data_IF_178906641233
#
_entry.id   IF_178906641233
#
_cell.length_a   1.000
_cell.length_b   1.000
_cell.length_c   1.000
_cell.angle_alpha   90.00
_cell.angle_beta   90.00
_cell.angle_gamma   90.00
#
_symmetry.space_group_name_H-M   'P 1'
#
loop_
_entity.id
_entity.type
_entity.pdbx_description
1 polymer ?
#
# COMPACT_ATOMS: atom_id res chain seq x y z
N UNK A 1 13.03 28.77 22.14
CA UNK A 1 12.92 27.79 23.13
C UNK A 1 11.83 26.71 22.48
N UNK A 2 10.68 27.53 22.58
CA UNK A 2 9.21 26.60 22.09
C UNK A 2 9.40 26.45 20.61
N UNK A 3 9.34 24.67 20.67
CA UNK A 3 8.46 24.30 19.28
C UNK A 3 7.71 25.39 18.62
N UNK A 4 7.48 25.58 16.91
CA UNK A 4 6.62 26.27 16.82
C UNK A 4 6.11 25.75 15.82
N UNK A 5 5.27 25.13 15.71
CA UNK A 5 4.43 24.02 14.60
C UNK A 5 3.58 24.50 13.85
N UNK A 6 3.55 24.76 12.86
CA UNK A 6 2.78 25.30 11.95
C UNK A 6 2.75 24.17 10.81
N UNK A 7 1.30 24.56 10.19
CA UNK A 7 0.54 24.30 8.60
C UNK A 7 1.70 24.59 7.49
N UNK A 8 2.30 23.43 7.11
CA UNK A 8 3.35 23.54 6.05
C UNK A 8 3.21 24.63 4.61
N UNK A 9 1.49 24.18 4.26
CA UNK A 9 0.79 25.54 3.26
C UNK A 9 1.64 26.96 3.63
N UNK A 10 1.15 27.08 5.03
CA UNK A 10 1.56 29.04 5.25
C UNK A 10 3.19 28.97 4.87
N UNK A 11 3.74 28.21 4.85
CA UNK A 11 5.27 28.42 4.40
C UNK A 11 5.86 28.51 2.72
N UNK A 12 5.42 27.99 2.03
CA UNK A 12 5.08 27.85 0.67
C UNK A 12 4.49 28.63 -0.09
N UNK A 13 5.58 29.27 -1.19
CA UNK A 13 5.17 30.36 -2.26
C UNK A 13 4.13 30.08 -3.13
N UNK A 14 3.91 30.76 -4.20
CA UNK A 14 2.50 30.44 -5.34
C UNK A 14 3.53 29.38 -6.12
N UNK A 15 4.67 29.28 -6.63
CA UNK A 15 5.53 28.69 -7.38
C UNK A 15 5.62 26.99 -6.74
N UNK A 16 5.84 27.09 -5.35
CA UNK A 16 5.75 25.94 -4.00
C UNK A 16 4.68 25.05 -4.40
N UNK A 17 3.62 25.71 -4.34
CA UNK A 17 2.05 25.02 -4.22
C UNK A 17 1.75 24.42 -5.54
N UNK A 18 2.45 25.20 -6.74
CA UNK A 18 1.91 24.92 -7.70
C UNK A 18 3.19 23.65 -8.22
N UNK A 19 4.76 23.28 -7.55
CA UNK A 19 5.35 22.39 -7.77
C UNK A 19 4.29 20.84 -7.26
N UNK A 20 4.00 21.28 -5.45
CA UNK A 20 3.09 20.70 -4.88
C UNK A 20 1.62 20.07 -5.58
N UNK A 21 1.23 20.84 -5.91
CA UNK A 21 -0.06 20.16 -6.77
C UNK A 21 0.24 19.60 -8.24
N UNK A 22 1.38 19.83 -8.77
CA UNK A 22 1.59 18.82 -10.07
C UNK A 22 2.28 17.49 -9.67
N UNK A 23 3.16 17.47 -8.44
CA UNK A 23 3.49 16.18 -8.11
C UNK A 23 2.51 15.33 -7.98
N UNK A 24 1.40 16.24 -7.11
CA UNK A 24 0.25 15.34 -6.45
C UNK A 24 -0.76 15.06 -7.63
N UNK A 25 -1.07 15.60 -8.90
CA UNK A 25 -1.43 14.80 -10.19
C UNK A 25 -0.40 13.82 -10.80
N UNK A 26 0.70 13.69 -10.40
CA UNK A 26 1.20 12.70 -11.10
C UNK A 26 1.10 10.86 -9.98
N UNK A 27 1.09 11.23 -8.55
CA UNK A 27 0.27 10.16 -8.11
C UNK A 27 -1.25 9.77 -7.95
N UNK A 28 -2.31 10.95 -8.53
CA UNK A 28 -3.60 10.83 -8.69
C UNK A 28 -3.51 9.89 -9.92
N UNK A 29 -2.96 9.77 -10.84
CA UNK A 29 -2.51 9.20 -12.06
C UNK A 29 -1.50 8.27 -12.17
N UNK A 30 -1.37 7.59 -11.12
CA UNK A 30 -0.49 6.10 -10.70
C UNK A 30 -1.69 5.14 -10.02
N UNK A 31 -2.27 6.18 -8.90
CA UNK A 31 -3.31 5.38 -8.32
C UNK A 31 -4.56 5.28 -8.92
N UNK A 32 -4.77 6.03 -10.33
CA UNK A 32 -6.32 5.76 -11.20
C UNK A 32 -5.88 4.19 -12.16
N UNK A 33 -4.39 3.93 -12.14
CA UNK A 33 -4.06 2.41 -13.06
C UNK A 33 -3.59 1.58 -11.94
N UNK A 34 -3.15 1.45 -10.51
CA UNK A 34 -2.95 0.95 -9.96
C UNK A 34 -3.90 0.26 -8.38
N UNK A 35 -4.18 -1.09 -8.39
CA UNK A 35 -5.28 -1.13 -7.65
C UNK A 35 -5.37 -2.29 -6.89
N UNK A 36 -4.43 -3.09 -7.44
CA UNK A 36 -3.61 -4.51 -6.66
C UNK A 36 -1.88 -4.35 -6.55
N UNK A 37 -1.30 -5.10 -5.91
CA UNK A 37 0.08 -4.87 -5.29
C UNK A 37 0.37 -5.40 -6.37
N UNK A 38 0.33 -6.11 -7.48
CA UNK A 38 0.84 -6.85 -8.82
C UNK A 38 0.67 -5.94 -9.78
N UNK A 39 -0.38 -4.80 -10.17
CA UNK A 39 -0.49 -3.94 -10.57
C UNK A 39 0.80 -2.50 -10.18
N UNK A 40 0.92 -2.33 -8.93
CA UNK A 40 2.05 -1.39 -8.53
C UNK A 40 3.30 -1.88 -8.87
N UNK A 41 3.50 -2.87 -9.08
CA UNK A 41 4.80 -3.98 -9.24
C UNK A 41 5.21 -3.69 -10.70
N UNK A 42 4.27 -3.91 -11.29
CA UNK A 42 3.69 -3.95 -13.27
C UNK A 42 4.24 -2.54 -13.91
N UNK A 43 3.30 -1.28 -13.03
CA UNK A 43 3.75 -0.33 -13.05
C UNK A 43 4.67 0.50 -13.06
N UNK A 44 5.36 -0.16 -11.79
CA UNK A 44 7.16 0.71 -11.37
C UNK A 44 8.24 0.08 -11.93
N UNK A 45 7.73 -1.00 -12.70
CA UNK A 45 9.10 -1.54 -13.86
C UNK A 45 9.07 -0.89 -15.09
N UNK A 46 7.70 -1.00 -15.75
CA UNK A 46 7.60 0.51 -16.92
C UNK A 46 8.54 1.63 -16.45
N UNK A 47 8.27 2.20 -15.33
CA UNK A 47 8.53 3.62 -15.17
C UNK A 47 10.09 3.80 -14.75
N UNK A 48 10.59 2.53 -13.79
CA UNK A 48 12.02 2.31 -13.35
C UNK A 48 12.90 1.92 -14.55
N UNK A 49 12.31 0.96 -15.78
CA UNK A 49 13.33 0.54 -16.35
C UNK A 49 13.40 1.40 -18.12
N UNK A 50 12.77 2.67 -18.15
CA UNK A 50 12.85 4.03 -19.01
C UNK A 50 13.81 4.54 -18.14
N UNK A 51 14.19 4.67 -16.77
CA UNK A 51 15.02 5.38 -15.77
C UNK A 51 16.45 4.73 -15.93
N UNK A 52 16.66 3.71 -16.48
CA UNK A 52 18.03 2.99 -16.39
C UNK A 52 17.77 1.77 -15.58
N UNK A 53 17.26 1.47 -14.94
CA UNK A 53 17.31 0.20 -14.18
C UNK A 53 17.32 -0.77 -14.74
N UNK A 54 17.80 -1.92 -14.39
CA UNK A 54 17.72 -3.16 -15.39
C UNK A 54 17.43 -3.68 -14.03
N UNK A 55 17.01 -5.26 -14.12
CA UNK A 55 16.91 -6.57 -13.48
C UNK A 55 17.91 -7.46 -12.91
N UNK A 56 18.07 -7.05 -11.31
CA UNK A 56 19.77 -7.66 -10.86
C UNK A 56 19.91 -9.11 -11.11
N UNK A 57 18.80 -10.39 -11.50
CA UNK A 57 19.18 -11.93 -12.00
C UNK A 57 19.78 -11.57 -13.30
N UNK A 58 19.99 -10.25 -14.18
CA UNK A 58 20.38 -10.38 -15.52
C UNK A 58 21.65 -9.94 -15.45
N UNK A 59 22.58 -9.75 -14.30
CA UNK A 59 23.70 -8.94 -14.38
C UNK A 59 24.63 -9.91 -12.92
N UNK A 60 25.54 -9.97 -13.58
CA UNK A 60 26.79 -10.86 -12.79
C UNK A 60 27.31 -9.92 -11.50
N UNK A 61 27.90 -8.66 -11.87
CA UNK A 61 28.77 -8.17 -11.36
C UNK A 61 28.44 -6.54 -10.94
N UNK A 62 27.99 -6.14 -10.27
CA UNK A 62 27.42 -4.20 -9.73
C UNK A 62 28.74 -3.58 -9.39
N UNK A 63 28.36 -2.02 -9.79
CA UNK A 63 29.35 -1.11 -10.05
C UNK A 63 28.54 0.02 -8.75
N UNK A 64 29.81 1.01 -8.41
CA UNK A 64 29.11 2.14 -8.01
C UNK A 64 28.23 2.73 -9.03
N UNK A 65 27.15 3.14 -8.50
CA UNK A 65 26.11 3.97 -9.72
C UNK A 65 25.41 3.00 -10.14
N UNK A 66 25.22 1.73 -10.48
CA UNK A 66 24.28 1.33 -11.26
C UNK A 66 22.83 1.13 -9.94
N UNK A 67 22.15 0.92 -11.34
CA UNK A 67 20.36 1.14 -10.47
C UNK A 67 19.72 -0.53 -11.18
N UNK A 68 19.47 -0.85 -10.23
CA UNK A 68 18.58 -2.84 -10.68
C UNK A 68 17.71 -2.75 -9.79
N UNK A 69 17.02 -3.51 -10.05
CA UNK A 69 15.73 -3.68 -9.12
C UNK A 69 15.67 -5.22 -9.44
N UNK A 70 14.77 -5.60 -8.17
CA UNK A 70 14.55 -7.16 -7.66
C UNK A 70 13.09 -7.55 -7.46
N UNK A 71 12.46 -8.36 -7.71
CA UNK A 71 11.28 -9.29 -8.10
C UNK A 71 10.94 -10.66 -7.03
N UNK A 72 10.27 -10.37 -6.37
CA UNK A 72 9.89 -11.59 -5.79
C UNK A 72 8.45 -12.04 -6.21
N UNK A 73 7.95 -12.79 -6.47
CA UNK A 73 6.75 -13.58 -7.06
C UNK A 73 6.13 -12.48 -7.67
N UNK A 74 6.73 -11.23 -8.38
CA UNK A 74 5.62 -10.04 -8.89
C UNK A 74 4.60 -9.76 -8.23
N UNK A 75 5.00 -9.24 -6.95
CA UNK A 75 4.14 -8.77 -5.27
C UNK A 75 4.55 -7.84 -4.75
N UNK A 76 6.09 -7.89 -4.57
CA UNK A 76 7.30 -7.13 -4.40
C UNK A 76 8.65 -6.19 -5.31
N UNK A 77 8.83 -5.30 -5.13
CA UNK A 77 10.20 -4.64 -5.85
C UNK A 77 10.53 -4.04 -4.76
N UNK A 78 12.27 -4.58 -5.36
CA UNK A 78 13.14 -3.19 -4.77
C UNK A 78 14.05 -2.62 -5.84
N UNK A 79 14.18 -1.66 -5.43
CA UNK A 79 14.71 -0.75 -6.69
C UNK A 79 16.17 -0.40 -5.66
N UNK A 80 17.52 -0.57 -6.30
CA UNK A 80 18.53 -0.09 -5.62
C UNK A 80 19.64 0.81 -6.62
N UNK A 81 20.14 1.70 -5.45
CA UNK A 81 21.09 2.82 -6.44
C UNK A 81 22.40 2.41 -5.82
N UNK A 82 23.50 1.66 -6.30
CA UNK A 82 24.78 1.25 -5.88
C UNK A 82 25.24 2.07 -5.15
N UNK A 83 25.85 2.82 -4.34
CA UNK A 83 26.43 3.86 -3.50
C UNK A 83 28.03 3.69 -3.28
N UNK A 84 28.44 4.94 -2.87
CA UNK A 84 29.56 4.75 -3.49
C UNK A 84 30.92 4.66 -2.04
N UNK A 85 29.97 4.23 -0.33
CA UNK A 85 30.81 3.51 0.67
C UNK A 85 30.44 1.64 -0.04
N UNK A 86 31.39 1.30 0.45
CA UNK A 86 31.52 -0.19 0.74
C UNK A 86 30.04 -0.67 1.57
N UNK A 87 29.81 -1.58 1.05
CA UNK A 87 28.13 -1.92 1.07
C UNK A 87 28.13 -2.29 2.85
N UNK A 88 29.08 -2.99 3.47
CA UNK A 88 29.34 -3.54 4.64
C UNK A 88 29.31 -2.24 5.79
N UNK A 89 29.48 -1.21 5.22
CA UNK A 89 29.02 0.40 6.10
C UNK A 89 27.45 0.52 6.40
N UNK A 90 26.81 -0.41 5.61
CA UNK A 90 25.43 -0.26 6.03
C UNK A 90 24.75 0.61 4.31
N UNK A 91 23.02 -0.08 4.24
CA UNK A 91 22.48 0.69 2.98
C UNK A 91 21.16 2.06 3.70
N UNK A 92 20.52 2.81 3.38
CA UNK A 92 19.52 3.41 3.53
C UNK A 92 18.40 2.86 3.00
N UNK A 93 17.64 2.31 3.96
CA UNK A 93 16.24 1.50 3.35
C UNK A 93 15.03 2.59 3.18
N UNK A 94 14.20 2.91 2.06
CA UNK A 94 12.94 3.15 2.65
C UNK A 94 12.13 2.10 2.41
N UNK A 95 10.92 1.40 3.51
CA UNK A 95 10.60 0.13 3.20
C UNK A 95 8.58 0.80 3.11
N UNK A 96 8.12 0.15 1.82
CA UNK A 96 6.78 0.60 2.07
C UNK A 96 5.80 -0.46 2.01
N UNK A 97 4.70 -0.71 1.61
CA UNK A 97 3.82 -1.63 1.08
C UNK A 97 2.73 -1.40 0.23
N UNK A 98 2.26 -2.09 -0.76
CA UNK A 98 1.94 -2.21 -1.83
C UNK A 98 0.15 -2.74 -1.54
N UNK A 99 0.14 -3.39 -0.54
CA UNK A 99 -1.46 -4.50 -0.33
C UNK A 99 -2.39 -3.22 0.12
N UNK A 100 -3.59 -3.30 0.14
CA UNK A 100 -4.45 -2.62 0.59
C UNK A 100 -5.83 -2.91 1.10
N UNK A 101 -6.23 -3.13 2.28
CA UNK A 101 -7.75 -3.73 2.39
C UNK A 101 -8.27 -3.79 1.79
N UNK A 102 -9.36 -4.75 1.40
CA UNK A 102 -10.01 -5.07 0.12
C UNK A 102 -11.16 -5.98 0.54
N UNK A 103 -11.33 -6.54 -0.62
CA UNK A 103 -12.14 -7.95 -0.31
C UNK A 103 -11.49 -8.85 -1.65
N UNK A 104 -11.37 -10.29 -1.19
CA UNK A 104 -10.90 -11.17 -1.93
C UNK A 104 -11.61 -11.92 -2.27
N UNK A 105 -11.73 -13.03 -3.66
CA UNK A 105 -12.55 -13.68 -3.78
C UNK A 105 -12.74 -15.16 -3.17
N UNK A 106 -13.09 -15.91 -2.85
CA UNK A 106 -13.45 -17.14 -2.47
C UNK A 106 -12.69 -18.53 -3.41
N UNK A 107 -12.37 -19.11 -3.26
CA UNK A 107 -11.81 -20.37 -4.16
C UNK A 107 -13.06 -21.04 -4.82
N UNK A 108 -13.97 -21.11 -4.67
CA UNK A 108 -15.42 -21.28 -4.78
C UNK A 108 -16.36 -20.50 -4.78
N UNK A 109 -16.07 -19.40 -5.84
CA UNK A 109 -17.07 -18.02 -5.11
C UNK A 109 -18.45 -17.63 -5.73
N UNK A 110 -18.84 -18.28 -6.88
CA UNK A 110 -20.19 -18.05 -8.02
C UNK A 110 -21.04 -18.95 -7.27
N UNK A 111 -21.95 -18.30 -7.09
CA UNK A 111 -23.68 -18.80 -6.72
C UNK A 111 -25.01 -18.17 -7.25
N UNK A 112 -25.51 -18.67 -7.15
CA UNK A 112 -26.81 -18.63 -7.35
C UNK A 112 -28.31 -18.34 -6.48
N UNK A 113 -28.56 -17.79 -5.89
CA UNK A 113 -30.13 -17.49 -5.12
C UNK A 113 -30.75 -16.15 -5.42
N UNK A 114 -32.27 -16.64 -5.18
CA UNK A 114 -33.57 -15.59 -5.65
C UNK A 114 -33.89 -14.90 -7.09
N UNK A 115 -32.83 -16.40 -8.32
CA UNK A 115 -32.21 -15.42 -9.72
C UNK A 115 -31.19 -14.35 -9.36
N UNK A 116 -30.67 -14.13 -8.91
CA UNK A 116 -29.17 -13.12 -9.13
C UNK A 116 -27.89 -14.05 -8.52
N UNK A 117 -27.26 -14.10 -9.64
CA UNK A 117 -25.66 -14.27 -9.30
C UNK A 117 -25.05 -13.88 -8.89
N UNK A 118 -24.27 -13.95 -7.57
CA UNK A 118 -23.48 -13.43 -6.89
C UNK A 118 -22.41 -14.48 -6.62
N UNK A 119 -20.78 -13.63 -6.06
CA UNK A 119 -19.74 -13.94 -5.76
C UNK A 119 -19.37 -13.70 -4.53
N UNK A 120 -18.98 -14.91 -3.13
CA UNK A 120 -18.91 -14.60 -1.95
C UNK A 120 -17.43 -14.38 -2.01
N UNK A 121 -17.31 -13.30 -0.90
CA UNK A 121 -15.86 -12.79 -0.59
C UNK A 121 -15.32 -13.00 0.86
N UNK A 122 -14.14 -12.87 0.70
CA UNK A 122 -13.37 -12.68 2.16
C UNK A 122 -12.95 -11.11 2.65
N UNK A 123 -12.87 -10.48 3.11
CA UNK A 123 -12.43 -9.69 3.54
C UNK A 123 -10.69 -9.83 4.25
N UNK A 124 -10.16 -8.45 3.41
CA UNK A 124 -8.31 -8.93 3.95
C UNK A 124 -8.06 -7.76 4.46
N UNK A 125 -7.25 -7.44 5.15
CA UNK A 125 -7.16 -6.22 6.20
C UNK A 125 -8.10 -5.77 7.11
N UNK A 126 -8.17 -4.95 7.93
CA UNK A 126 -8.85 -4.25 8.78
C UNK A 126 -9.99 -3.60 8.37
N UNK A 127 -11.25 -3.42 7.95
CA UNK A 127 -11.77 -2.98 7.28
C UNK A 127 -13.50 -2.92 8.29
N UNK A 128 -13.65 -1.34 8.46
CA UNK A 128 -15.30 -1.33 8.93
C UNK A 128 -16.43 -1.35 7.70
N UNK A 129 -17.06 -3.03 7.63
CA UNK A 129 -17.20 -3.49 6.75
C UNK A 129 -19.03 -2.90 6.22
N UNK A 130 -19.15 -1.93 6.59
CA UNK A 130 -20.01 -1.33 6.54
C UNK A 130 -20.00 0.00 5.42
N UNK A 131 -18.72 0.30 5.34
CA UNK A 131 -18.33 1.16 4.03
C UNK A 131 -18.29 0.55 2.84
N UNK A 132 -18.40 -0.30 2.83
CA UNK A 132 -17.95 -1.22 1.46
C UNK A 132 -19.69 -2.12 0.47
N UNK A 133 -20.63 -1.68 1.59
CA UNK A 133 -21.85 -1.86 0.45
C UNK A 133 -22.45 -1.09 -0.06
N UNK A 134 -23.37 -1.01 -1.04
CA UNK A 134 -24.26 0.03 -2.15
C UNK A 134 -22.83 0.94 -2.49
N UNK A 135 -21.95 0.12 -2.65
CA UNK A 135 -21.02 1.22 -3.94
C UNK A 135 -20.43 0.76 -4.78
N UNK A 136 -19.88 1.52 -6.34
CA UNK A 136 -19.29 0.78 -7.00
C UNK A 136 -18.12 0.01 -7.07
N UNK A 137 -18.00 -1.30 -7.17
CA UNK A 137 -16.71 -2.09 -7.04
C UNK A 137 -16.71 -2.34 -8.17
N UNK A 138 -15.01 -2.79 -8.46
CA UNK A 138 -14.09 -3.20 -9.69
C UNK A 138 -13.71 -4.45 -9.48
N UNK A 139 -13.40 -5.65 -10.54
CA UNK A 139 -12.50 -6.97 -10.20
C UNK A 139 -11.26 -6.46 -10.88
N UNK A 140 -9.85 -6.92 -10.05
CA UNK A 140 -9.20 -6.58 -10.56
C UNK A 140 -7.90 -7.70 -10.35
N UNK A 141 -7.08 -8.49 -10.75
CA UNK A 141 -6.03 -9.33 -10.63
C UNK A 141 -5.80 -10.67 -11.49
N UNK A 142 -5.48 -11.90 -11.14
CA UNK A 142 -4.93 -13.15 -12.19
C UNK A 142 -6.27 -14.64 -12.03
N UNK A 143 -5.88 -14.53 -12.62
CA UNK A 143 -6.81 -16.26 -13.08
C UNK A 143 -5.13 -16.94 -13.85
N UNK A 144 -4.93 -18.61 -12.94
CA UNK A 144 -4.20 -19.39 -13.87
C UNK A 144 -5.12 -20.00 -14.61
N UNK A 145 -5.64 -20.23 -15.85
CA UNK A 145 -6.27 -20.92 -16.99
C UNK A 145 -5.83 -22.42 -16.44
N UNK A 146 -6.77 -23.73 -17.04
CA UNK A 146 -6.31 -24.87 -17.22
C UNK A 146 -5.46 -25.31 -17.73
N UNK A 147 -4.77 -24.30 -18.73
CA UNK A 147 -3.69 -24.70 -19.57
C UNK A 147 -2.41 -23.93 -18.99
N UNK A 148 -2.74 -23.58 -17.83
CA UNK A 148 -1.30 -22.86 -16.99
C UNK A 148 -1.06 -21.28 -17.50
N UNK A 149 -1.93 -20.92 -18.40
CA UNK A 149 -2.14 -19.10 -19.07
C UNK A 149 -2.23 -18.73 -18.07
N UNK A 150 -1.77 -17.44 -17.67
CA UNK A 150 -2.07 -16.38 -16.72
C UNK A 150 -2.30 -15.48 -17.66
N UNK A 151 -3.50 -15.40 -17.07
CA UNK A 151 -4.88 -14.06 -17.51
C UNK A 151 -5.38 -13.20 -16.68
N UNK A 152 -4.85 -12.33 -17.11
CA UNK A 152 -5.04 -10.64 -16.62
C UNK A 152 -7.03 -10.22 -16.32
N UNK A 153 -7.53 -10.03 -15.52
CA UNK A 153 -8.93 -9.82 -15.29
C UNK A 153 -8.82 -8.03 -14.97
N UNK A 154 -9.74 -7.32 -15.75
CA UNK A 154 -9.68 -6.11 -14.89
C UNK A 154 -11.27 -6.05 -15.69
N UNK A 155 -11.91 -5.29 -14.92
CA UNK A 155 -13.52 -5.34 -14.94
C UNK A 155 -13.83 -4.55 -14.01
N UNK A 156 -14.78 -3.42 -14.50
CA UNK A 156 -15.21 -1.92 -13.71
C UNK A 156 -14.47 -0.54 -13.93
N UNK A 157 -13.45 -0.46 -14.39
CA UNK A 157 -12.48 0.77 -14.61
C UNK A 157 -12.75 1.54 -15.77
N UNK A 158 -13.29 0.90 -16.86
CA UNK A 158 -13.47 1.68 -18.03
C UNK A 158 -14.77 2.25 -17.96
N UNK A 159 -15.40 2.87 -18.70
CA UNK A 159 -16.64 3.90 -18.79
C UNK A 159 -17.85 2.84 -19.32
N UNK A 160 -17.35 1.66 -20.33
CA UNK A 160 -18.28 1.05 -20.67
C UNK A 160 -18.27 0.01 -19.92
N UNK A 161 -17.60 -0.50 -18.63
CA UNK A 161 -17.19 -1.87 -17.99
C UNK A 161 -18.62 -1.92 -17.19
N UNK A 162 -19.18 -2.77 -17.04
CA UNK A 162 -20.26 -3.15 -15.43
C UNK A 162 -19.13 -3.00 -14.30
N UNK A 163 -20.02 -2.35 -13.60
CA UNK A 163 -19.45 -2.25 -12.02
C UNK A 163 -20.32 -3.07 -11.21
N UNK A 164 -19.19 -3.96 -10.27
CA UNK A 164 -20.18 -5.04 -8.95
C UNK A 164 -20.85 -4.08 -7.71
N UNK A 165 -21.48 -4.56 -6.63
CA UNK A 165 -21.89 -3.49 -5.58
C UNK A 165 -22.31 -5.27 -4.80
N UNK A 166 -21.84 -4.75 -3.32
CA UNK A 166 -22.65 -5.58 -2.66
C UNK A 166 -24.45 -5.03 -1.92
N UNK A 167 -25.23 -5.40 -2.33
CA UNK A 167 -26.55 -4.80 -2.27
C UNK A 167 -26.92 -4.91 -0.10
N UNK A 168 -27.29 -3.49 -0.09
CA UNK A 168 -27.67 -3.35 1.40
C UNK A 168 -29.25 -3.54 1.67
N UNK A 169 -29.77 -3.87 2.41
CA UNK A 169 -31.16 -3.63 2.77
C UNK A 169 -31.46 -2.42 3.33
N UNK A 170 -32.93 -2.16 3.01
CA UNK A 170 -33.77 -1.04 2.98
C UNK A 170 -34.01 -0.96 4.48
N UNK A 171 -33.65 0.42 5.13
CA UNK A 171 -33.81 1.37 6.44
C UNK A 171 -35.05 0.32 7.15
N UNK A 172 -36.10 0.37 6.43
CA UNK A 172 -37.44 -0.09 6.81
C UNK A 172 -37.51 -1.73 7.16
N UNK A 173 -36.55 -2.17 6.81
CA UNK A 173 -36.53 -3.96 6.86
C UNK A 173 -35.32 -4.11 7.96
N UNK A 174 -34.10 -2.74 7.68
CA UNK A 174 -32.87 -2.85 8.88
C UNK A 174 -33.02 -3.10 9.97
N UNK A 175 -34.31 -3.17 10.52
CA UNK A 175 -34.28 -2.56 12.27
C UNK A 175 -34.45 -3.39 12.95
N UNK A 176 -34.48 -5.40 12.60
CA UNK A 176 -34.24 -6.04 13.64
C UNK A 176 -32.67 -6.62 13.19
N UNK A 177 -32.93 -6.95 11.65
CA UNK A 177 -31.65 -7.40 11.27
C UNK A 177 -30.33 -7.01 11.46
N UNK A 178 -30.54 -5.34 11.16
CA UNK A 178 -29.27 -4.89 11.31
C UNK A 178 -29.17 -3.58 12.63
N UNK A 179 -30.23 -3.45 12.79
CA UNK A 179 -30.06 -2.49 14.23
C UNK A 179 -30.16 -2.72 15.23
N UNK A 180 -30.41 -4.06 15.52
CA UNK A 180 -30.10 -4.63 16.99
C UNK A 180 -28.55 -5.54 17.10
N UNK A 181 -27.82 -5.04 16.26
CA UNK A 181 -26.41 -5.58 15.91
C UNK A 181 -25.25 -4.74 16.26
N UNK A 182 -23.86 -5.11 17.32
CA UNK A 182 -23.20 -4.14 17.28
C UNK A 182 -22.50 -3.89 15.84
N UNK A 183 -22.19 -2.22 16.34
CA UNK A 183 -22.05 -1.42 15.00
C UNK A 183 -20.88 -2.15 14.12
N UNK A 184 -19.85 -2.68 14.70
CA UNK A 184 -18.66 -3.90 14.16
C UNK A 184 -19.38 -4.83 13.66
N UNK A 185 -20.37 -5.37 13.73
CA UNK A 185 -21.52 -6.26 13.21
C UNK A 185 -22.63 -6.05 12.67
N UNK A 186 -22.81 -5.17 11.80
CA UNK A 186 -23.94 -4.31 11.30
C UNK A 186 -24.07 -4.54 9.84
N UNK A 187 -22.52 -4.97 9.67
CA UNK A 187 -22.33 -5.90 8.24
C UNK A 187 -21.64 -7.14 8.76
N UNK A 188 -22.26 -8.64 8.40
CA UNK A 188 -21.21 -9.60 8.53
C UNK A 188 -20.28 -9.83 7.74
N UNK A 189 -19.28 -10.42 7.70
CA UNK A 189 -18.31 -10.79 6.40
C UNK A 189 -19.04 -11.94 5.70
N UNK A 190 -19.56 -13.00 6.28
CA UNK A 190 -20.69 -13.21 4.80
C UNK A 190 -21.41 -12.70 4.44
N UNK A 191 -22.08 -11.32 4.52
CA UNK A 191 -22.81 -10.98 4.01
C UNK A 191 -22.13 -9.72 2.58
N UNK A 192 -20.94 -9.94 2.75
CA UNK A 192 -19.88 -9.08 1.80
C UNK A 192 -19.99 -9.65 0.35
N UNK A 193 -21.08 -10.29 -0.27
CA UNK A 193 -21.21 -10.87 -1.71
C UNK A 193 -21.16 -9.77 -2.18
N UNK A 194 -21.02 -9.96 -3.48
CA UNK A 194 -20.92 -8.68 -4.87
C UNK A 194 -21.93 -9.48 -5.70
N UNK A 195 -22.70 -8.55 -5.98
CA UNK A 195 -23.99 -9.06 -7.20
C UNK A 195 -23.15 -8.74 -8.61
N UNK A 196 -23.20 -10.30 -9.29
CA UNK A 196 -22.85 -9.93 -10.59
C UNK A 196 -23.78 -10.71 -11.80
N UNK A 197 -24.70 -10.88 -11.69
CA UNK A 197 -25.81 -10.72 -12.31
C UNK A 197 -27.09 -10.86 -12.14
N UNK A 198 -27.99 -10.66 -13.02
CA UNK A 198 -29.66 -10.95 -13.06
C UNK A 198 -30.24 -11.46 -14.30
N UNK A 199 -30.16 -11.95 -15.35
CA UNK A 199 -30.72 -12.38 -16.38
C UNK A 199 -30.23 -13.44 -16.73
N UNK A 200 -30.85 -14.30 -16.66
CA UNK A 200 -31.44 -15.81 -16.66
C UNK A 200 -31.42 -15.81 -18.51
N UNK A 201 -30.94 -17.03 -19.24
CA UNK A 201 -30.76 -17.47 -20.62
C UNK A 201 -32.11 -18.80 -20.43
N UNK A 202 -32.37 -19.21 -21.58
CA UNK A 202 -33.03 -20.60 -22.10
C UNK A 202 -32.43 -20.84 -22.31
N UNK A 203 -31.58 -22.26 -21.52
CA UNK A 203 -31.09 -23.04 -21.68
C UNK A 203 -31.50 -24.76 -22.21
N UNK A 204 -31.25 -25.17 -23.07
CA UNK A 204 -31.65 -26.59 -23.54
C UNK A 204 -31.43 -27.57 -22.73
N UNK A 205 -30.34 -27.23 -21.82
CA UNK A 205 -30.35 -28.95 -20.78
C UNK A 205 -30.78 -28.14 -19.41
N UNK A 206 -31.52 -29.38 -19.25
CA UNK A 206 -32.42 -29.09 -18.19
C UNK A 206 -31.89 -29.85 -16.56
N UNK A 207 -30.50 -29.78 -16.80
CA UNK A 207 -29.61 -30.36 -15.85
C UNK A 207 -29.20 -29.08 -15.23
N UNK A 208 -29.12 -27.74 -16.12
CA UNK A 208 -28.76 -26.50 -15.42
C UNK A 208 -30.04 -25.93 -15.08
N UNK A 209 -29.70 -25.92 -13.63
CA UNK A 209 -30.93 -25.25 -12.61
C UNK A 209 -30.69 -23.54 -12.75
N UNK A 210 -29.54 -23.43 -12.00
CA UNK A 210 -28.76 -21.62 -12.38
C UNK A 210 -28.19 -21.66 -13.41
N UNK A 211 -29.37 -20.67 -13.99
CA UNK A 211 -29.37 -19.98 -15.39
C UNK A 211 -28.95 -18.80 -15.49
N UNK A 212 -28.68 -18.04 -14.22
CA UNK A 212 -28.32 -16.24 -14.18
C UNK A 212 -26.95 -17.02 -13.71
N UNK A 213 -26.07 -17.95 -12.87
CA UNK A 213 -24.62 -18.06 -12.56
C UNK A 213 -24.24 -18.89 -14.34
N UNK A 214 -24.86 -19.66 -15.22
CA UNK A 214 -24.46 -19.92 -16.07
C UNK A 214 -23.69 -18.70 -17.04
N UNK A 215 -24.85 -18.17 -17.49
CA UNK A 215 -24.98 -16.70 -18.28
C UNK A 215 -23.61 -15.99 -17.71
N UNK A 216 -22.87 -15.92 -16.74
CA UNK A 216 -21.88 -15.23 -15.83
C UNK A 216 -20.94 -15.17 -16.16
N UNK A 217 -20.80 -16.95 -16.36
CA UNK A 217 -19.63 -18.14 -16.81
C UNK A 217 -19.55 -17.74 -17.81
N UNK A 218 -20.24 -17.81 -18.43
CA UNK A 218 -20.63 -18.17 -20.24
C UNK A 218 -19.87 -16.64 -20.74
N UNK A 219 -20.09 -15.24 -19.99
CA UNK A 219 -19.51 -13.92 -20.30
C UNK A 219 -18.15 -14.17 -19.69
N UNK A 220 -17.28 -14.80 -18.91
CA UNK A 220 -16.77 -14.79 -18.46
C UNK A 220 -15.63 -15.71 -19.17
N UNK A 221 -16.33 -16.87 -19.60
CA UNK A 221 -15.13 -17.47 -20.81
C UNK A 221 -15.37 -17.26 -21.84
N UNK A 222 -16.58 -16.19 -22.63
CA UNK A 222 -16.46 -15.49 -23.75
C UNK A 222 -15.18 -14.44 -23.42
N UNK A 223 -14.88 -13.33 -22.76
CA UNK A 223 -14.00 -12.81 -22.50
C UNK A 223 -12.40 -12.92 -22.05
N UNK A 224 -12.40 -14.01 -21.22
CA UNK A 224 -11.18 -14.23 -20.51
C UNK A 224 -10.68 -15.98 -20.73
N UNK A 225 -11.75 -16.81 -21.41
CA UNK A 225 -11.32 -18.25 -21.54
C UNK A 225 -11.38 -18.75 -20.03
N UNK A 226 -12.16 -18.17 -19.17
CA UNK A 226 -12.30 -18.88 -17.63
C UNK A 226 -13.65 -19.59 -17.47
N UNK A 227 -13.21 -21.04 -17.28
CA UNK A 227 -14.29 -21.69 -16.44
C UNK A 227 -14.49 -21.77 -15.13
N UNK A 228 -15.20 -22.50 -14.64
CA UNK A 228 -15.78 -22.47 -12.85
C UNK A 228 -14.59 -22.49 -12.30
N UNK A 229 -14.12 -23.77 -12.78
CA UNK A 229 -12.60 -24.18 -11.75
C UNK A 229 -11.43 -23.96 -11.82
N UNK A 230 -11.29 -22.20 -12.48
CA UNK A 230 -10.15 -21.64 -12.64
C UNK A 230 -10.07 -20.98 -11.60
N UNK A 231 -11.25 -20.84 -10.79
CA UNK A 231 -11.65 -19.87 -9.67
C UNK A 231 -10.92 -20.19 -8.60
N UNK A 232 -10.26 -21.56 -8.12
CA UNK A 232 -9.83 -22.26 -7.55
C UNK A 232 -7.94 -21.83 -7.25
N UNK A 233 -7.59 -21.18 -8.71
CA UNK A 233 -6.10 -20.81 -8.78
C UNK A 233 -6.79 -19.60 -9.26
N UNK A 234 -7.64 -18.47 -8.46
CA UNK A 234 -7.05 -17.36 -8.79
C UNK A 234 -6.78 -16.30 -7.93
N UNK A 235 -6.20 -15.12 -7.86
CA UNK A 235 -6.24 -14.06 -7.24
C UNK A 235 -6.59 -13.07 -7.76
N UNK A 236 -8.36 -12.96 -7.83
CA UNK A 236 -9.22 -12.06 -7.46
C UNK A 236 -9.82 -11.02 -6.63
N UNK A 237 -9.50 -9.33 -6.91
CA UNK A 237 -9.70 -8.91 -5.74
C UNK A 237 -10.46 -7.40 -6.27
N UNK A 238 -11.47 -7.68 -5.30
CA UNK A 238 -12.53 -6.56 -5.50
C UNK A 238 -12.42 -5.26 -4.70
N UNK A 239 -12.41 -4.29 -5.11
CA UNK A 239 -12.01 -2.84 -4.95
C UNK A 239 -13.03 -1.97 -5.29
N UNK A 240 -12.88 -0.97 -5.21
CA UNK A 240 -13.32 0.65 -5.24
C UNK A 240 -13.24 0.67 -6.39
N UNK A 241 -14.68 1.00 -7.25
CA UNK A 241 -14.45 1.49 -8.85
C UNK A 241 -13.98 2.61 -9.35
N UNK A 242 -14.12 3.70 -8.36
CA UNK A 242 -14.25 5.29 -8.32
C UNK A 242 -12.65 5.40 -8.69
N UNK A 243 -12.19 6.63 -9.22
CA UNK A 243 -11.09 7.34 -9.44
C UNK A 243 -10.62 8.22 -7.94
N UNK A 244 -9.37 8.60 -8.22
CA UNK A 244 -9.18 9.30 -6.84
C UNK A 244 -9.31 11.05 -7.58
N UNK A 245 -9.76 11.62 -6.65
CA UNK A 245 -10.43 13.10 -6.67
C UNK A 245 -10.03 14.10 -5.48
N UNK A 246 -9.97 15.02 -5.69
CA UNK A 246 -9.35 16.43 -5.31
C UNK A 246 -10.45 16.47 -4.42
N UNK A 247 -10.66 16.81 -3.42
CA UNK A 247 -10.72 17.12 -1.85
C UNK A 247 -11.34 18.65 -1.41
N UNK A 248 -12.39 19.07 -1.12
CA UNK A 248 -12.15 20.56 -0.59
C UNK A 248 -12.54 21.41 -1.57
N UNK A 249 -12.65 22.48 -1.78
CA UNK A 249 -13.16 23.87 -2.61
C UNK A 249 -11.77 24.32 -2.70
N UNK A 250 -10.68 24.25 -1.99
CA UNK A 250 -9.12 24.56 -2.05
C UNK A 250 -8.46 23.69 -2.77
N UNK A 251 -9.25 22.02 -3.12
CA UNK A 251 -8.33 21.22 -3.65
C UNK A 251 -7.09 20.67 -3.37
N UNK A 252 -6.72 21.18 -1.77
CA UNK A 252 -5.83 20.47 -1.10
C UNK A 252 -5.60 19.30 -0.63
N UNK A 253 -6.66 18.84 -0.56
CA UNK A 253 -6.55 16.97 -0.56
C UNK A 253 -7.09 16.83 -1.40
N UNK A 254 -6.07 14.89 -1.40
CA UNK A 254 -6.61 14.31 -2.29
C UNK A 254 -7.42 12.82 -1.66
N UNK A 255 -8.85 12.54 -2.19
CA UNK A 255 -9.34 11.39 -1.92
C UNK A 255 -8.96 9.91 -3.00
N UNK A 256 -8.68 9.32 -2.46
CA UNK A 256 -8.67 7.84 -3.01
C UNK A 256 -8.93 6.93 -2.21
N UNK A 257 -8.53 5.03 -3.04
CA UNK A 257 -8.83 4.24 -2.23
C UNK A 257 -7.02 3.39 -2.43
N UNK A 258 -7.05 3.68 -1.01
CA UNK A 258 -5.48 2.67 -1.39
C UNK A 258 -4.17 4.05 -1.17
N UNK A 259 -4.07 4.93 -0.21
CA UNK A 259 -3.10 5.83 0.38
C UNK A 259 -2.45 4.90 1.34
N UNK A 260 -2.93 4.06 1.79
CA UNK A 260 -2.28 3.14 2.99
C UNK A 260 -2.08 1.96 2.17
N UNK A 261 -1.02 1.47 1.78
CA UNK A 261 0.33 2.25 1.72
C UNK A 261 1.12 3.03 0.63
N UNK A 262 0.16 3.08 -0.56
CA UNK A 262 0.64 3.35 -2.07
C UNK A 262 1.06 4.33 -1.80
N UNK A 263 0.78 5.47 -0.97
CA UNK A 263 1.26 7.03 -1.00
C UNK A 263 3.18 7.16 -0.64
N UNK A 264 2.97 5.78 0.30
CA UNK A 264 4.55 5.67 0.42
C UNK A 264 5.20 5.21 -0.49
N UNK A 265 4.43 4.13 -0.74
CA UNK A 265 5.35 3.20 -2.16
C UNK A 265 5.58 4.45 -3.55
N UNK A 266 4.72 5.03 -4.27
CA UNK A 266 5.00 5.84 -5.10
C UNK A 266 5.78 7.18 -4.55
N UNK A 267 5.98 7.77 -3.23
CA UNK A 267 6.75 8.71 -3.00
C UNK A 267 7.97 8.37 -2.83
N UNK A 268 8.55 6.94 -2.43
CA UNK A 268 9.75 6.35 -2.44
C UNK A 268 10.13 5.72 -3.87
N UNK A 269 9.68 5.40 -4.35
CA UNK A 269 9.98 5.35 -5.70
C UNK A 269 10.20 6.40 -6.35
N UNK A 270 9.47 7.84 -6.76
CA UNK A 270 9.94 9.05 -7.54
C UNK A 270 11.14 9.46 -6.43
N UNK A 271 11.35 9.28 -5.39
CA UNK A 271 12.43 9.79 -4.15
C UNK A 271 13.97 9.56 -4.91
N UNK A 272 13.55 7.55 -4.77
CA UNK A 272 14.96 7.12 -5.42
C UNK A 272 15.39 7.53 -7.18
N UNK A 273 13.97 7.31 -7.74
CA UNK A 273 14.28 7.91 -9.85
C UNK A 273 14.69 9.17 -9.64
N UNK A 274 14.76 10.08 -8.50
CA UNK A 274 15.15 11.27 -8.65
C UNK A 274 16.32 11.77 -7.91
N UNK A 275 17.10 11.04 -7.66
CA UNK A 275 18.15 11.32 -7.71
C UNK A 275 19.43 11.62 -8.20
N UNK A 276 20.40 12.65 -8.03
CA UNK A 276 20.52 13.28 -8.99
C UNK A 276 22.25 13.22 -8.81
N UNK A 277 22.57 12.67 -8.16
CA UNK A 277 23.95 11.93 -7.75
C UNK A 277 23.77 10.57 -7.08
N UNK A 278 25.08 9.62 -7.25
CA UNK A 278 25.78 8.59 -7.02
C UNK A 278 25.29 8.64 -5.27
N UNK A 279 25.06 7.84 -4.48
CA UNK A 279 24.44 8.22 -3.04
C UNK A 279 25.53 7.82 -2.29
N UNK A 280 25.89 8.65 -0.93
CA UNK A 280 26.99 7.81 -0.26
C UNK A 280 26.83 6.38 0.07
N UNK A 281 25.64 6.08 0.33
CA UNK A 281 25.74 4.96 1.19
C UNK A 281 24.14 4.06 0.09
N UNK A 282 24.73 3.20 -0.23
CA UNK A 282 23.67 2.76 -1.24
C UNK A 282 22.11 2.26 -0.69
N UNK A 283 21.27 3.25 -1.91
CA UNK A 283 19.83 3.46 -1.54
C UNK A 283 19.02 2.69 -2.06
N UNK A 284 18.03 1.85 -0.87
CA UNK A 284 17.28 0.81 -1.10
C UNK A 284 16.08 1.51 -0.91
N UNK A 285 15.07 1.33 -1.98
CA UNK A 285 13.91 1.48 -1.89
C UNK A 285 12.56 -0.34 -2.07
N UNK A 286 12.23 -0.49 -0.98
CA UNK A 286 11.88 -1.59 -1.40
C UNK A 286 9.96 -1.55 -0.92
N UNK A 287 9.50 -2.39 -1.72
CA UNK A 287 7.83 -2.17 -1.63
C UNK A 287 7.48 -3.55 -1.54
N UNK A 288 7.00 -3.76 -0.11
CA UNK A 288 6.86 -4.87 0.23
C UNK A 288 4.96 -5.29 -0.26
N UNK A 289 4.80 -6.80 0.17
CA UNK A 289 2.92 -7.03 0.15
C UNK A 289 2.88 -7.88 1.53
N UNK A 290 1.96 -7.45 1.72
CA UNK A 290 1.26 -8.53 3.16
C UNK A 290 1.66 -7.41 4.27
N UNK A 291 1.52 -6.68 4.25
CA UNK A 291 1.83 -5.39 5.31
C UNK A 291 0.25 -5.56 6.21
N UNK A 292 -0.56 -5.82 5.83
CA UNK A 292 -2.14 -5.24 6.03
C UNK A 292 -2.64 -6.75 6.80
N UNK A 293 -1.94 -8.03 6.56
CA UNK A 293 -2.34 -9.16 7.32
C UNK A 293 -1.40 -9.57 8.23
N UNK A 294 -0.44 -8.66 9.10
CA UNK A 294 0.83 -9.01 9.53
C UNK A 294 2.07 -9.34 8.92
N UNK A 295 2.43 -9.26 8.01
CA UNK A 295 3.66 -9.35 6.75
C UNK A 295 3.68 -10.82 6.54
N UNK A 296 2.51 -12.17 6.73
CA UNK A 296 3.10 -13.37 7.28
C UNK A 296 3.35 -13.75 5.44
N UNK A 297 3.42 -14.88 5.23
CA UNK A 297 3.98 -15.47 3.84
C UNK A 297 4.81 -15.05 3.26
N UNK A 298 5.42 -15.99 2.19
CA UNK A 298 6.40 -15.61 1.19
C UNK A 298 6.48 -14.22 0.10
N UNK A 299 5.84 -13.59 0.37
CA UNK A 299 5.68 -12.52 -0.56
C UNK A 299 5.85 -11.18 1.34
N UNK A 300 5.80 -10.94 2.16
CA UNK A 300 5.75 -10.84 3.15
C UNK A 300 6.94 -10.05 3.76
N UNK A 301 7.24 -9.32 4.63
CA UNK A 301 8.70 -8.96 4.56
C UNK A 301 8.84 -9.99 6.16
N UNK A 302 8.23 -10.85 6.67
CA UNK A 302 8.50 -12.05 7.69
C UNK A 302 9.35 -12.67 7.34
N UNK A 303 9.08 -13.12 5.65
CA UNK A 303 9.86 -13.98 4.91
C UNK A 303 10.93 -13.73 4.98
N UNK A 304 12.34 -14.41 4.57
CA UNK A 304 13.51 -14.54 4.37
C UNK A 304 14.23 -13.58 2.84
N UNK A 305 13.07 -12.97 2.37
CA UNK A 305 13.57 -12.25 1.17
C UNK A 305 14.30 -11.25 1.41
N UNK A 306 14.00 -10.10 2.01
CA UNK A 306 15.55 -9.39 2.89
C UNK A 306 16.62 -10.15 2.93
N UNK A 307 16.83 -11.30 3.19
CA UNK A 307 17.95 -11.74 3.20
C UNK A 307 18.92 -12.27 2.00
N UNK A 308 18.17 -12.35 1.61
CA UNK A 308 18.36 -13.43 0.05
C UNK A 308 18.42 -12.24 -1.03
N UNK A 309 17.75 -11.61 -1.20
CA UNK A 309 18.21 -9.87 -1.90
C UNK A 309 19.19 -9.65 -1.65
N UNK A 310 19.77 -9.06 -0.26
CA UNK A 310 20.54 -8.62 0.28
C UNK A 310 22.11 -9.43 -0.04
N UNK A 311 22.33 -10.78 0.25
CA UNK A 311 22.95 -11.47 0.05
C UNK A 311 23.53 -11.41 -1.89
N UNK A 312 22.63 -11.56 -2.44
CA UNK A 312 22.66 -11.81 -3.44
C UNK A 312 23.92 -10.11 -4.32
N UNK A 313 22.49 -8.86 -3.62
CA UNK A 313 23.39 -7.82 -3.91
C UNK A 313 24.74 -8.04 -3.81
N UNK A 314 25.18 -8.13 -2.42
CA UNK A 314 26.56 -7.92 -1.52
C UNK A 314 27.35 -9.09 -2.27
N UNK A 315 27.03 -10.13 -3.09
CA UNK A 315 27.60 -10.99 -4.04
C UNK A 315 28.40 -10.79 -5.22
N UNK A 316 26.98 -9.62 -5.81
CA UNK A 316 27.24 -9.28 -7.46
C UNK A 316 27.93 -7.76 -7.11
N UNK A 317 27.99 -7.26 -5.74
CA UNK A 317 29.19 -6.03 -5.20
C UNK A 317 30.80 -6.51 -4.94
N UNK A 318 30.73 -7.79 -4.48
CA UNK A 318 31.99 -7.92 -3.62
C UNK A 318 32.52 -8.72 -5.01
N UNK A 319 31.78 -9.75 -5.90
CA UNK A 319 32.62 -10.73 -6.11
C UNK A 319 32.66 -11.47 -5.36
N UNK A 320 31.96 -11.80 -4.13
CA UNK A 320 32.04 -13.08 -3.01
C UNK A 320 31.09 -12.92 -2.09
N UNK A 321 30.60 -14.04 -1.32
CA UNK A 321 29.84 -13.47 0.15
C UNK A 321 29.93 -14.45 1.32
N UNK A 322 30.17 -13.80 1.91
CA UNK A 322 29.83 -14.70 3.51
C UNK A 322 28.76 -13.88 4.68
N UNK A 323 28.42 -14.85 5.38
CA UNK A 323 27.65 -14.45 6.04
C UNK A 323 27.36 -13.39 7.11
N UNK A 324 29.10 -13.05 7.42
CA UNK A 324 29.05 -11.81 8.66
C UNK A 324 29.23 -10.28 7.42
N UNK A 325 29.15 -10.59 5.86
CA UNK A 325 29.09 -9.21 5.30
C UNK A 325 27.75 -9.26 5.18
N UNK A 326 26.80 -9.79 5.05
CA UNK A 326 25.19 -9.36 5.15
C UNK A 326 25.26 -9.28 6.91
N UNK A 327 24.91 -9.67 7.70
CA UNK A 327 25.27 -9.20 9.45
C UNK A 327 25.43 -7.65 9.71
N UNK A 328 26.83 -7.45 8.91
CA UNK A 328 27.73 -6.74 8.92
C UNK A 328 26.38 -5.24 8.50
N UNK A 329 26.37 -5.50 7.25
CA UNK A 329 25.06 -4.59 5.98
C UNK A 329 24.54 -4.20 7.03
N UNK A 330 23.36 -5.31 6.93
CA UNK A 330 22.52 -5.18 7.94
C UNK A 330 22.21 -4.07 9.22
N UNK A 331 23.21 -4.78 10.15
CA UNK A 331 23.70 -3.91 11.33
C UNK A 331 24.25 -2.50 11.09
N UNK A 332 24.47 -2.25 9.94
CA UNK A 332 25.39 -0.69 9.81
C UNK A 332 23.71 -0.18 9.00
N UNK A 333 22.98 -0.40 8.57
CA UNK A 333 21.80 0.06 7.49
C UNK A 333 20.98 1.08 9.04
N UNK A 334 20.72 1.62 8.39
CA UNK A 334 19.20 2.07 8.36
C UNK A 334 17.96 2.60 7.73
N UNK A 335 16.90 2.56 8.02
CA UNK A 335 15.45 2.33 7.37
C UNK A 335 14.43 3.38 8.10
N UNK A 336 13.87 4.41 7.21
CA UNK A 336 12.56 4.57 6.97
C UNK A 336 11.78 3.60 6.99
N UNK A 337 10.98 3.47 7.68
CA UNK A 337 9.52 2.28 7.42
C UNK A 337 8.51 3.83 7.41
N UNK A 338 8.30 3.19 5.82
CA UNK A 338 7.41 4.36 4.92
C UNK A 338 5.95 3.90 5.16
N UNK A 339 5.47 4.33 5.98
CA UNK A 339 3.94 3.65 6.36
C UNK A 339 3.37 5.34 7.06
N UNK A 340 2.00 4.94 6.48
CA UNK A 340 0.77 6.32 6.86
C UNK A 340 0.49 6.51 8.49
N UNK A 341 0.40 7.25 9.02
CA UNK A 341 -0.11 8.00 10.21
C UNK A 341 -1.33 8.31 10.34
N UNK A 342 -2.12 7.80 11.70
CA UNK A 342 -3.78 8.78 11.51
C UNK A 342 -3.20 10.18 11.74
N UNK A 343 -4.23 10.67 11.26
CA UNK A 343 -4.56 11.66 11.42
C UNK A 343 -5.41 12.41 11.79
N UNK A 344 -5.55 13.65 13.10
CA UNK A 344 -6.69 14.17 13.82
C UNK A 344 -7.56 14.68 13.07
N UNK A 345 -8.85 13.51 13.70
CA UNK A 345 -10.14 13.43 12.94
C UNK A 345 -11.19 14.36 13.75
N UNK A 346 -11.41 15.81 13.12
CA UNK A 346 -12.08 17.00 13.86
C UNK A 346 -13.39 16.21 14.62
N UNK A 347 -13.89 15.26 13.71
CA UNK A 347 -14.90 14.30 14.50
C UNK A 347 -15.04 13.95 15.76
N UNK A 348 -14.06 13.49 15.24
CA UNK A 348 -13.10 12.28 16.73
C UNK A 348 -12.05 12.41 17.62
N UNK A 349 -12.36 13.42 17.99
CA UNK A 349 -10.81 13.98 18.79
C UNK A 349 -10.80 13.61 19.96
N UNK A 350 -11.58 12.95 20.62
CA UNK A 350 -11.68 12.02 21.49
C UNK A 350 -10.55 10.38 21.86
N UNK A 351 -10.45 10.49 20.16
CA UNK A 351 -9.77 9.40 20.38
C UNK A 351 -8.18 9.04 20.07
N UNK A 352 -7.55 10.91 20.21
CA UNK A 352 -6.21 10.80 20.13
C UNK A 352 -5.48 12.25 21.37
N UNK A 353 -4.47 11.79 21.61
CA UNK A 353 -3.47 12.25 22.26
C UNK A 353 -3.43 13.67 21.15
N UNK A 354 -3.80 14.84 21.31
CA UNK A 354 -3.91 16.51 21.06
C UNK A 354 -2.40 16.47 20.93
N UNK A 355 -1.34 16.54 21.80
CA UNK A 355 -0.21 16.63 22.15
C UNK A 355 0.54 15.73 20.84
N UNK A 356 0.67 14.97 20.65
CA UNK A 356 1.23 13.96 20.14
C UNK A 356 0.93 13.34 18.89
N UNK A 357 -0.34 13.50 18.55
CA UNK A 357 -1.46 13.13 17.08
C UNK A 357 -0.66 13.78 16.06
N UNK A 358 -0.76 13.43 14.83
CA UNK A 358 -0.74 14.23 14.06
C UNK A 358 -1.59 14.96 13.37
N UNK A 359 -1.51 16.24 12.59
CA UNK A 359 -2.51 16.62 11.40
C UNK A 359 -2.25 16.92 10.36
N UNK A 360 -3.02 16.90 9.29
CA UNK A 360 -3.06 16.88 7.72
C UNK A 360 -2.48 18.46 7.71
N UNK A 361 -1.62 18.45 6.83
CA UNK A 361 -1.11 19.89 6.06
C UNK A 361 -0.01 19.73 7.04
N UNK A 362 0.57 19.31 7.91
CA UNK A 362 1.77 19.63 8.72
C UNK A 362 3.20 18.77 8.38
N UNK A 363 3.06 18.44 6.84
CA UNK A 363 4.21 17.33 6.50
C UNK A 363 4.22 16.05 7.19
N UNK A 364 5.61 15.57 6.95
CA UNK A 364 5.53 14.00 6.74
C UNK A 364 5.54 14.05 8.69
N UNK A 365 5.52 12.75 9.13
CA UNK A 365 5.48 12.05 10.21
C UNK A 365 6.04 11.20 11.04
N UNK A 366 6.94 11.63 11.74
CA UNK A 366 8.03 10.91 12.64
C UNK A 366 7.14 10.20 13.82
N UNK A 367 7.35 9.04 13.68
CA UNK A 367 6.61 7.78 14.54
C UNK A 367 7.68 7.03 15.57
N UNK A 368 7.83 7.16 16.36
CA UNK A 368 9.12 6.57 17.08
C UNK A 368 8.63 5.07 17.53
N UNK A 369 7.66 5.50 18.22
CA UNK A 369 7.18 3.66 18.24
C UNK A 369 5.86 3.83 18.11
N UNK A 370 5.15 2.92 17.34
CA UNK A 370 3.62 2.19 17.55
C UNK A 370 2.94 1.38 18.22
N UNK A 371 2.94 0.01 17.83
CA UNK A 371 1.94 -0.83 19.04
C UNK A 371 0.87 -0.39 19.77
N UNK A 372 0.76 -1.71 20.78
CA UNK A 372 -0.35 -0.94 21.54
C UNK A 372 -0.25 -1.63 23.12
N UNK A 373 -1.17 -1.10 23.67
CA UNK A 373 -0.85 -0.97 25.46
C UNK A 373 0.46 -0.62 25.60
N UNK A 374 1.72 -1.03 26.38
CA UNK A 374 2.97 -1.20 26.81
C UNK A 374 4.29 -1.19 25.49
N UNK A 375 3.63 -0.72 24.52
CA UNK A 375 4.41 -0.81 22.93
C UNK A 375 4.68 -2.34 22.47
N UNK A 376 4.08 -2.95 22.95
CA UNK A 376 3.62 -4.13 22.35
C UNK A 376 3.94 -4.58 20.64
N UNK A 377 5.04 -5.63 20.10
CA UNK A 377 4.94 -5.51 18.63
C UNK A 377 5.64 -4.62 17.63
N UNK A 378 6.44 -3.34 18.45
CA UNK A 378 6.08 -2.40 18.11
C UNK A 378 8.17 -1.96 17.64
N UNK A 379 8.23 -1.18 16.87
CA UNK A 379 10.26 -0.47 16.98
C UNK A 379 9.89 0.27 18.05
N UNK A 380 10.60 0.99 18.64
CA UNK A 380 11.34 2.04 19.25
C UNK A 380 12.26 2.53 19.31
N UNK A 381 12.22 3.40 18.17
CA UNK A 381 13.22 4.41 17.98
C UNK A 381 14.68 4.93 18.47
N UNK A 382 15.44 4.69 18.79
CA UNK A 382 16.60 4.88 19.33
C UNK A 382 16.54 6.69 19.35
N UNK A 383 17.01 7.07 20.45
CA UNK A 383 17.54 9.31 20.45
C UNK A 383 18.16 9.42 19.06
N UNK A 384 18.97 8.94 19.02
CA UNK A 384 20.46 9.10 18.54
C UNK A 384 19.46 9.17 16.82
N UNK A 385 19.24 8.08 16.52
CA UNK A 385 18.65 7.96 15.49
C UNK A 385 17.30 9.16 14.89
N UNK A 386 16.58 9.27 15.62
CA UNK A 386 15.22 9.85 15.77
C UNK A 386 16.16 11.50 15.71
N UNK A 387 17.08 11.74 16.34
CA UNK A 387 17.88 13.18 16.34
C UNK A 387 18.58 13.53 14.86
N UNK A 388 18.96 11.99 14.33
CA UNK A 388 19.35 12.31 12.70
C UNK A 388 18.58 12.89 12.03
N UNK A 389 17.74 12.06 11.91
CA UNK A 389 16.98 12.22 11.21
C UNK A 389 15.69 13.47 10.93
N UNK A 390 15.77 13.89 12.37
CA UNK A 390 15.06 15.46 12.50
C UNK A 390 15.67 16.19 12.22
N UNK A 391 17.14 15.88 12.20
CA UNK A 391 18.40 17.12 11.82
C UNK A 391 18.14 17.29 10.56
N UNK A 392 18.20 15.72 9.83
CA UNK A 392 18.49 16.33 8.37
C UNK A 392 17.06 16.51 7.18
N UNK A 393 15.71 16.15 8.36
CA UNK A 393 14.97 17.08 7.84
C UNK A 393 14.84 18.59 7.90
N UNK A 394 14.94 19.40 9.32
CA UNK A 394 15.66 20.59 9.75
C UNK A 394 16.38 21.35 8.42
N UNK A 395 17.59 20.89 8.27
CA UNK A 395 18.47 21.05 6.98
C UNK A 395 18.09 21.31 5.98
N UNK A 396 17.38 20.43 5.47
CA UNK A 396 16.46 19.83 3.93
C UNK A 396 15.28 21.20 4.22
N UNK A 397 14.83 21.87 5.12
CA UNK A 397 13.52 22.79 5.22
C UNK A 397 12.38 21.88 4.75
N UNK A 398 12.46 20.83 5.08
CA UNK A 398 10.87 19.49 5.33
C UNK A 398 10.36 20.25 6.55
N UNK A 399 8.88 19.75 5.77
CA UNK A 399 7.86 20.01 7.15
C UNK A 399 7.58 18.98 7.79
N UNK A 400 7.77 18.74 8.60
CA UNK A 400 7.71 17.48 9.70
C UNK A 400 7.02 17.89 10.76
N UNK A 401 6.38 16.49 11.26
CA UNK A 401 5.77 16.44 12.68
C UNK A 401 6.12 15.22 13.43
N UNK A 402 5.90 15.04 14.82
CA UNK A 402 5.52 14.16 15.38
C UNK A 402 4.19 13.24 15.23
N UNK A 403 4.01 11.60 15.26
CA UNK A 403 2.62 11.00 15.13
C UNK A 403 2.91 10.02 16.30
N UNK A 404 1.57 9.77 16.76
CA UNK A 404 0.90 7.99 17.58
C UNK A 404 -0.22 8.00 16.59
N UNK A 405 -0.49 6.70 16.71
CA UNK A 405 -1.87 6.34 16.64
C UNK A 405 -2.76 6.42 17.88
N UNK A 406 -3.56 7.15 17.65
CA UNK A 406 -4.00 6.81 18.80
C UNK A 406 -4.13 7.59 20.64
N UNK A 407 -4.86 7.62 21.72
CA UNK A 407 -4.30 7.58 22.71
C UNK A 407 -4.08 5.51 23.20
N UNK A 408 -3.01 6.02 24.67
CA UNK A 408 -2.30 4.97 24.91
C UNK A 408 -3.82 3.87 25.24
N UNK A 409 -3.98 2.39 25.31
CA UNK A 409 -5.21 1.74 25.57
C UNK A 409 -6.17 1.58 24.52
N UNK A 410 -6.32 2.95 23.58
CA UNK A 410 -7.18 2.80 22.50
C UNK A 410 -7.05 2.84 21.15
N UNK A 411 -5.88 2.71 20.81
CA UNK A 411 -5.11 2.37 19.38
C UNK A 411 -3.56 1.76 19.83
N UNK A 412 -3.16 1.42 18.48
CA UNK A 412 -2.04 1.12 18.07
C UNK A 412 -2.10 0.12 17.27
N UNK A 413 -0.93 -0.15 16.00
CA UNK A 413 -1.06 -1.26 15.01
C UNK A 413 0.72 -1.57 14.69
N UNK A 414 1.17 -2.51 14.43
CA UNK A 414 1.95 -2.91 14.32
C UNK A 414 2.48 -2.53 12.78
N UNK A 415 3.79 -1.79 12.10
CA UNK A 415 4.11 -1.49 10.69
C UNK A 415 5.46 -2.44 10.21
N UNK A 416 5.89 -2.15 9.12
CA UNK A 416 7.24 -3.59 8.78
C UNK A 416 8.43 -2.85 9.86
N UNK A 417 8.55 -1.56 10.24
CA UNK A 417 9.60 -1.06 11.30
C UNK A 417 9.95 -2.58 12.29
N UNK A 418 9.04 -3.02 12.81
CA UNK A 418 9.58 -4.27 13.59
C UNK A 418 10.09 -5.44 13.05
N UNK A 419 9.78 -5.47 11.70
CA UNK A 419 10.38 -6.66 10.81
C UNK A 419 11.93 -6.41 10.51
N UNK A 420 12.07 -4.93 10.53
CA UNK A 420 13.63 -4.27 9.99
C UNK A 420 14.34 -4.24 10.79
N UNK A 421 13.98 -3.88 12.17
CA UNK A 421 14.31 -3.79 13.34
C UNK A 421 15.25 -5.40 13.95
N UNK A 422 14.24 -6.23 13.82
CA UNK A 422 14.78 -8.00 13.69
C UNK A 422 16.16 -8.08 13.17
N UNK A 423 16.34 -7.53 12.58
CA UNK A 423 17.92 -7.64 11.73
C UNK A 423 18.97 -6.73 12.25
N UNK A 424 18.36 -6.24 13.08
CA UNK A 424 19.26 -4.79 13.69
C UNK A 424 19.42 -3.68 12.77
N UNK A 425 19.07 -3.39 11.68
CA UNK A 425 18.79 -2.16 11.17
C UNK A 425 18.00 -1.39 11.88
N UNK A 426 18.67 0.24 12.12
CA UNK A 426 17.85 1.08 12.61
C UNK A 426 16.98 1.80 12.27
N UNK A 427 15.81 1.85 12.63
CA UNK A 427 14.61 2.03 12.38
C UNK A 427 13.99 2.30 13.14
N UNK A 428 13.18 3.80 12.28
CA UNK A 428 11.98 4.54 12.42
C UNK A 428 10.86 4.93 11.46
N UNK A 429 9.69 4.89 12.04
CA UNK A 429 8.30 5.32 10.92
C UNK A 429 8.45 6.05 10.30
N UNK A 430 7.98 6.62 9.29
CA UNK A 430 8.03 8.03 8.88
C UNK A 430 6.92 8.06 7.43
N UNK A 431 5.66 8.63 7.45
CA UNK A 431 4.84 8.94 6.73
C UNK A 431 4.01 9.91 7.03
N UNK A 432 3.16 10.02 5.78
CA UNK A 432 2.54 11.47 5.88
C UNK A 432 0.95 11.10 6.64
N UNK A 433 0.55 11.80 7.36
CA UNK A 433 -0.83 11.60 7.90
C UNK A 433 -1.84 11.55 6.99
N UNK A 434 -2.92 10.43 7.39
CA UNK A 434 -4.52 10.40 6.76
C UNK A 434 -5.68 10.34 7.57
N UNK A 435 -6.94 10.92 7.18
CA UNK A 435 -7.57 10.53 7.44
C UNK A 435 -8.89 9.55 6.65
N UNK A 436 -9.32 9.10 7.39
CA UNK A 436 -10.42 7.86 6.95
C UNK A 436 -9.61 6.94 6.78
N UNK A 437 -8.48 6.15 7.11
CA UNK A 437 -7.04 5.16 6.87
C UNK A 437 -8.79 3.85 6.48
N UNK A 438 -7.89 2.97 6.00
CA UNK A 438 -8.57 1.87 5.33
C UNK A 438 -9.82 1.53 5.08
N UNK A 439 -10.51 3.10 4.66
CA UNK A 439 -12.00 3.16 3.95
C UNK A 439 -11.79 2.88 2.53
N UNK A 440 -12.87 2.67 2.06
CA UNK A 440 -13.33 2.77 0.77
C UNK A 440 -12.23 4.27 -0.07
N UNK A 441 -12.22 5.47 0.50
CA UNK A 441 -11.88 6.57 -0.19
C UNK A 441 -11.17 7.36 1.11
N UNK A 442 -10.02 6.74 1.21
CA UNK A 442 -9.17 7.74 2.44
C UNK A 442 -8.74 9.53 1.85
N UNK A 443 -8.71 10.03 2.57
CA UNK A 443 -7.86 11.38 2.51
C UNK A 443 -6.68 11.50 3.02
N UNK A 444 -5.43 12.17 2.07
CA UNK A 444 -4.47 12.42 1.98
C UNK A 444 -4.07 14.56 1.63
N UNK A 445 -3.30 15.19 2.65
CA UNK A 445 -2.88 16.38 1.79
C UNK A 445 -1.96 16.39 0.79
N UNK A 446 -1.88 17.43 -0.15
CA UNK A 446 -1.11 16.68 -1.07
C UNK A 446 0.03 17.81 -0.68
N UNK A 447 0.37 18.66 -0.06
CA UNK A 447 1.64 19.00 0.97
C UNK A 447 1.99 17.67 1.63
N UNK A 448 1.40 16.90 2.26
CA UNK A 448 2.12 15.66 3.33
C UNK A 448 2.69 14.73 2.18
N UNK A 449 2.07 14.88 1.31
CA UNK A 449 2.09 13.83 -0.21
C UNK A 449 3.90 14.34 -0.73
N UNK A 450 3.84 15.00 -1.13
CA UNK A 450 4.90 16.04 -1.79
C UNK A 450 6.33 16.22 -0.20
N UNK A 451 6.29 16.71 0.84
CA UNK A 451 7.45 16.81 1.93
C UNK A 451 7.88 15.04 2.25
N UNK A 452 6.73 14.10 2.17
CA UNK A 452 7.16 12.76 1.79
C UNK A 452 8.22 12.36 1.05
N UNK A 453 8.17 12.63 -0.22
CA UNK A 453 9.13 12.74 -1.17
C UNK A 453 10.37 13.07 -1.21
N UNK A 454 10.24 14.71 -0.93
CA UNK A 454 11.48 15.43 -0.28
C UNK A 454 12.01 14.87 0.76
N UNK A 455 11.41 14.04 2.05
CA UNK A 455 12.18 13.23 3.08
C UNK A 455 12.70 12.37 2.48
N UNK A 456 11.82 11.00 2.02
CA UNK A 456 13.03 10.12 1.54
C UNK A 456 14.25 10.53 0.42
N UNK A 457 13.76 11.18 0.09
CA UNK A 457 14.88 12.02 -1.28
C UNK A 457 16.27 12.42 -0.76
N UNK A 458 15.48 13.46 0.30
CA UNK A 458 16.99 13.63 1.74
C UNK A 458 17.59 12.32 1.68
N UNK A 459 16.87 11.35 2.58
CA UNK A 459 17.33 10.22 3.51
C UNK A 459 18.18 9.25 2.39
N UNK A 460 17.90 9.13 0.98
CA UNK A 460 18.58 8.27 0.07
C UNK A 460 19.97 8.92 -0.01
N UNK A 461 20.20 10.32 -0.26
CA UNK A 461 21.08 10.97 -0.60
C UNK A 461 22.08 11.52 -0.02
N UNK A 462 22.05 10.89 1.61
CA UNK A 462 22.82 10.85 2.81
C UNK A 462 23.68 9.57 2.51
#
# INVERSE_FOLDING_TARGET
MLRKQQNGWTKKSSEEKEIIFNFSEGYKNFLNKVKTEREFVEETIKIVEKKGFKNAETIDILKTGDKVYYLNRGKNIVLVVIGKDEIEKGANFVVSHADVPRLDLKGNPLYEDTELALMKTHYYGGIKKYQWVSIPLAMHGIVILENGEKMKVVIGEDENDPVFTIPDILPHLARKVQGERKAGEVIKGEELNILVGSVPTVIADKDIKDKVKYVVLEKLNEKYGLIEEDFISAELQIVPAFKAKDVGLDRGILGAYGHDDRICGYTSLQAILDLEEVPKRTAVCFIVDKEEIGSSGSTGLESNYLEYFMADLINKINGDYNELYLKKTLWNSKALSADVNDGINPMFKEVHDLLNAAKIGYGIVLTKYTGSGGKYSSNDADAEFVHEIRSLFNKEGISWQIGMLGKVDEGGGGTVAKYLAHFGIKTIDAGPALLAMHSPFELASKLDIYESYRAYKAFFSK
#
